data_IF_085776915451
#
_entry.id   IF_085776915451
#
_cell.length_a   1.000
_cell.length_b   1.000
_cell.length_c   1.000
_cell.angle_alpha   90.00
_cell.angle_beta   90.00
_cell.angle_gamma   90.00
#
_symmetry.space_group_name_H-M   'P 1'
#
loop_
_entity.id
_entity.type
_entity.pdbx_description
1 polymer ?
#
# COMPACT_ATOMS: atom_id res chain seq x y z
N UNK A 1 -32.29 17.21 11.80
CA UNK A 1 -31.15 16.41 11.37
C UNK A 1 -31.95 16.47 9.44
N UNK A 2 -30.38 16.39 8.75
CA UNK A 2 -30.57 16.45 7.48
C UNK A 2 -29.83 15.34 7.40
N UNK A 3 -30.49 14.10 6.84
CA UNK A 3 -30.22 13.06 6.26
C UNK A 3 -29.56 13.29 4.56
N UNK A 4 -28.04 13.50 4.50
CA UNK A 4 -27.43 13.57 3.07
C UNK A 4 -27.65 12.37 2.46
N UNK A 5 -28.59 12.71 1.11
CA UNK A 5 -28.76 11.85 0.06
C UNK A 5 -27.18 11.17 -1.07
N UNK A 6 -26.86 9.67 -0.58
CA UNK A 6 -25.99 9.60 -1.61
C UNK A 6 -26.27 9.61 -3.06
N UNK A 7 -25.65 10.45 -3.38
CA UNK A 7 -26.03 10.28 -4.84
C UNK A 7 -25.40 9.04 -5.84
N UNK A 8 -26.46 8.16 -6.14
CA UNK A 8 -26.13 6.55 -6.72
C UNK A 8 -26.59 6.89 -8.46
N UNK A 9 -24.73 7.20 -8.49
CA UNK A 9 -24.95 7.12 -10.21
C UNK A 9 -24.88 5.41 -10.57
N UNK A 10 -25.78 4.66 -11.22
CA UNK A 10 -25.68 3.74 -11.80
C UNK A 10 -25.41 3.75 -13.53
N UNK A 11 -24.09 3.06 -13.70
CA UNK A 11 -24.07 2.90 -14.97
C UNK A 11 -24.85 1.90 -15.23
N UNK A 12 -25.85 2.00 -16.44
CA UNK A 12 -25.84 0.23 -16.87
C UNK A 12 -25.31 -0.94 -17.07
N UNK A 13 -25.17 -1.89 -16.34
CA UNK A 13 -24.20 -3.20 -16.20
C UNK A 13 -23.14 -3.10 -15.00
N UNK A 14 -23.37 -1.81 -14.57
CA UNK A 14 -22.35 -1.92 -13.11
C UNK A 14 -23.22 -2.72 -11.95
N UNK A 15 -22.56 -3.71 -11.56
CA UNK A 15 -22.85 -4.01 -10.20
C UNK A 15 -22.07 -2.86 -9.02
N UNK A 16 -23.10 -2.60 -8.63
CA UNK A 16 -22.95 -1.43 -7.36
C UNK A 16 -22.42 -1.34 -6.36
N UNK A 17 -21.02 -1.45 -6.42
CA UNK A 17 -19.88 -1.70 -5.96
C UNK A 17 -20.04 -0.18 -4.82
N UNK A 18 -19.99 -0.86 -3.39
CA UNK A 18 -19.99 0.85 -2.25
C UNK A 18 -18.50 0.63 -1.84
N UNK A 19 -17.99 1.68 -1.61
CA UNK A 19 -16.93 2.53 -1.37
C UNK A 19 -16.67 2.56 0.19
N UNK A 20 -16.02 1.63 0.68
CA UNK A 20 -15.59 1.85 1.91
C UNK A 20 -14.69 2.45 2.32
N UNK A 21 -13.39 2.77 1.94
CA UNK A 21 -12.72 4.26 1.76
C UNK A 21 -11.98 4.21 0.61
N UNK A 22 -10.90 5.47 0.80
CA UNK A 22 -10.38 5.80 -0.23
C UNK A 22 -9.04 6.60 0.70
N UNK A 23 -7.51 6.19 0.15
CA UNK A 23 -6.52 6.47 0.83
C UNK A 23 -5.77 7.08 -0.58
N UNK A 24 -5.30 7.88 -0.38
CA UNK A 24 -3.64 8.53 -1.54
C UNK A 24 -2.97 9.11 -0.65
N UNK A 25 -1.46 8.62 -1.69
CA UNK A 25 -0.31 9.11 -0.36
C UNK A 25 0.60 10.05 -2.24
N UNK A 26 1.52 10.91 -2.06
CA UNK A 26 1.96 11.64 -2.74
C UNK A 26 3.99 11.57 -2.46
N UNK A 27 4.60 11.17 -2.58
CA UNK A 27 6.08 11.13 -2.39
C UNK A 27 7.28 11.64 -3.56
N UNK A 28 7.83 12.23 -2.80
CA UNK A 28 8.93 12.98 -3.60
C UNK A 28 10.14 12.22 -3.67
N UNK A 29 10.54 11.63 -4.95
CA UNK A 29 11.38 10.28 -5.34
C UNK A 29 12.98 10.37 -4.49
N UNK A 30 13.76 12.07 -4.88
CA UNK A 30 15.11 12.54 -4.13
C UNK A 30 15.09 11.84 -2.71
N UNK A 31 13.95 11.82 -2.13
CA UNK A 31 14.00 11.19 -0.64
C UNK A 31 14.54 9.89 -0.43
N UNK A 32 13.60 8.64 -1.32
CA UNK A 32 14.05 7.62 -1.57
C UNK A 32 15.14 7.01 -1.86
N UNK A 33 15.75 8.28 -2.82
CA UNK A 33 17.04 7.67 -3.54
C UNK A 33 18.51 7.03 -2.44
N UNK A 34 18.22 8.21 -1.60
CA UNK A 34 19.16 8.06 -0.24
C UNK A 34 18.63 6.88 0.43
N UNK A 35 18.01 6.70 0.47
CA UNK A 35 17.62 4.97 1.23
C UNK A 35 17.98 3.72 0.04
N UNK A 36 18.07 3.53 -1.17
CA UNK A 36 18.41 2.93 -2.46
C UNK A 36 19.86 3.25 -2.64
N UNK A 37 20.67 4.18 -2.46
CA UNK A 37 21.76 4.30 -2.82
C UNK A 37 22.50 3.21 -2.73
N UNK A 38 23.38 2.52 -3.76
CA UNK A 38 24.61 1.42 -2.89
C UNK A 38 25.63 2.56 -2.29
N UNK A 39 26.03 3.24 -2.31
CA UNK A 39 27.22 4.32 -1.89
C UNK A 39 27.05 4.45 -0.16
N UNK A 40 27.38 3.50 0.40
CA UNK A 40 28.86 3.88 1.24
C UNK A 40 28.79 2.89 2.05
N UNK A 41 29.70 1.81 2.44
CA UNK A 41 30.15 1.00 3.56
C UNK A 41 28.85 0.31 4.04
N UNK A 42 29.39 -1.28 4.36
CA UNK A 42 28.57 -2.20 4.78
C UNK A 42 27.61 -1.41 6.26
N UNK A 43 27.91 -0.50 7.05
CA UNK A 43 27.56 0.15 7.81
C UNK A 43 25.94 0.62 7.21
N UNK A 44 25.73 2.15 6.21
CA UNK A 44 25.07 1.83 5.56
C UNK A 44 24.22 1.10 5.12
N UNK A 45 24.38 0.15 4.35
CA UNK A 45 23.80 -1.15 3.69
C UNK A 45 22.98 -1.48 4.87
N UNK A 46 23.22 -2.04 5.91
CA UNK A 46 22.84 -2.17 7.13
C UNK A 46 21.27 -1.42 8.05
N UNK A 47 21.87 0.24 7.86
CA UNK A 47 21.15 1.10 8.48
C UNK A 47 20.02 0.97 6.99
N UNK A 48 20.22 0.89 5.91
CA UNK A 48 18.98 1.18 4.86
C UNK A 48 18.14 0.10 5.19
N UNK A 49 18.39 -1.25 5.18
CA UNK A 49 17.87 -2.47 5.52
C UNK A 49 17.14 -2.31 6.57
N UNK A 50 17.48 -1.68 7.70
CA UNK A 50 16.66 -1.67 9.36
C UNK A 50 15.20 -0.57 8.81
N UNK A 51 15.73 0.32 8.03
CA UNK A 51 14.67 1.58 7.72
C UNK A 51 13.47 0.91 6.82
N UNK A 52 13.91 0.52 5.72
CA UNK A 52 13.01 0.09 4.81
C UNK A 52 11.94 -1.57 5.58
N UNK A 53 12.90 -2.73 6.82
CA UNK A 53 12.03 -3.37 6.88
C UNK A 53 11.26 -2.60 8.08
N UNK A 54 11.15 -1.14 8.29
CA UNK A 54 9.81 -1.12 9.36
C UNK A 54 8.83 -0.16 8.51
N UNK A 55 8.74 -0.80 7.02
CA UNK A 55 7.77 -0.33 6.31
C UNK A 55 7.52 -1.98 5.21
N UNK A 56 8.14 -2.36 4.93
CA UNK A 56 8.21 -3.15 3.72
C UNK A 56 7.89 -4.28 4.38
N UNK A 57 7.16 -5.43 3.57
CA UNK A 57 6.93 -6.94 3.74
C UNK A 57 7.97 -7.34 3.75
N UNK A 58 8.03 -8.73 3.82
CA UNK A 58 9.33 -9.40 3.84
C UNK A 58 9.26 -9.96 1.81
N UNK A 59 7.89 -10.08 1.46
CA UNK A 59 7.94 -10.19 -0.08
C UNK A 59 8.37 -8.91 -0.63
N UNK A 60 8.33 -7.70 -0.38
CA UNK A 60 8.90 -6.39 -0.83
C UNK A 60 10.01 -6.17 -0.94
N UNK A 61 10.97 -6.58 0.49
CA UNK A 61 12.16 -6.89 0.30
C UNK A 61 13.18 -7.66 -0.14
N UNK A 62 12.26 -8.87 -0.15
CA UNK A 62 13.13 -10.12 -1.22
C UNK A 62 13.02 -9.77 -2.80
N UNK A 63 11.80 -8.98 -3.24
CA UNK A 63 11.65 -8.60 -4.52
C UNK A 63 13.02 -7.23 -4.62
N UNK A 64 13.05 -6.55 -4.06
CA UNK A 64 13.79 -5.58 -3.61
C UNK A 64 15.32 -6.01 -4.28
N UNK A 65 15.90 -7.16 -3.25
CA UNK A 65 17.04 -7.94 -3.49
C UNK A 65 17.30 -8.41 -4.52
N UNK A 66 16.23 -9.30 -4.70
CA UNK A 66 15.96 -9.82 -6.48
C UNK A 66 16.22 -8.86 -7.58
N UNK A 67 16.10 -7.22 -7.50
CA UNK A 67 15.88 -6.06 -8.68
C UNK A 67 17.41 -5.84 -8.38
N UNK A 68 17.89 -5.99 -7.40
CA UNK A 68 19.40 -5.27 -7.06
C UNK A 68 20.00 -6.29 -7.81
N UNK A 69 19.76 -7.74 -7.53
CA UNK A 69 20.64 -8.54 -8.19
C UNK A 69 20.14 -9.01 -9.35
N UNK A 70 19.37 -8.70 -10.20
CA UNK A 70 19.58 -8.05 -11.67
C UNK A 70 19.73 -6.80 -12.44
N UNK A 71 20.73 -5.83 -11.33
CA UNK A 71 21.27 -4.57 -12.14
C UNK A 71 20.01 -3.90 -12.66
N UNK A 72 19.20 -3.78 -12.10
CA UNK A 72 17.83 -2.79 -12.48
C UNK A 72 18.70 -1.31 -12.48
N UNK A 73 18.18 -0.27 -13.13
CA UNK A 73 18.46 1.28 -12.21
C UNK A 73 18.20 1.59 -11.27
N UNK A 74 18.92 2.20 -10.58
CA UNK A 74 18.73 3.13 -9.52
C UNK A 74 17.26 3.76 -9.27
N UNK A 75 17.18 4.49 -10.47
CA UNK A 75 15.34 5.22 -11.14
C UNK A 75 14.69 3.86 -10.92
N UNK A 76 14.21 2.50 -10.93
CA UNK A 76 13.98 1.74 -11.27
C UNK A 76 13.33 1.20 -9.53
N UNK A 77 14.56 1.11 -8.90
CA UNK A 77 15.05 0.56 -7.41
C UNK A 77 14.18 1.96 -6.20
N UNK A 78 14.32 3.09 -6.95
CA UNK A 78 13.35 4.26 -5.82
C UNK A 78 12.40 4.35 -6.32
N UNK A 79 11.70 4.15 -7.35
CA UNK A 79 10.20 4.28 -7.88
C UNK A 79 9.49 2.87 -7.08
N UNK A 80 10.30 1.75 -7.37
CA UNK A 80 9.86 0.61 -5.99
C UNK A 80 9.57 0.94 -4.80
N UNK A 81 10.53 1.35 -3.83
CA UNK A 81 10.54 1.30 -2.40
C UNK A 81 9.87 2.58 -2.42
N UNK A 82 9.57 3.74 -3.12
CA UNK A 82 8.75 4.96 -2.61
C UNK A 82 7.06 4.80 -3.01
N UNK A 83 7.05 3.53 -4.05
CA UNK A 83 5.66 3.06 -4.45
C UNK A 83 4.77 1.84 -3.51
N UNK A 84 6.07 1.34 -3.16
CA UNK A 84 5.83 0.69 -1.49
C UNK A 84 5.40 1.87 -0.97
N UNK A 85 5.98 2.43 -0.42
CA UNK A 85 5.57 3.57 0.54
C UNK A 85 4.60 4.49 0.67
N UNK A 86 4.10 4.85 -0.95
CA UNK A 86 3.09 5.39 -1.00
C UNK A 86 1.99 4.77 -1.07
N UNK A 87 2.20 3.19 -1.40
CA UNK A 87 0.54 2.38 -1.31
C UNK A 87 0.38 1.79 0.15
N UNK A 88 1.31 1.81 1.15
CA UNK A 88 0.90 1.82 2.84
C UNK A 88 0.59 2.51 3.19
N UNK A 89 1.12 3.96 2.76
CA UNK A 89 0.00 5.18 3.39
C UNK A 89 -1.41 5.45 3.02
N UNK A 90 -1.23 5.03 1.65
CA UNK A 90 -2.45 5.21 1.22
C UNK A 90 -3.75 3.89 1.52
N UNK A 91 -2.90 3.27 1.74
CA UNK A 91 -3.70 1.60 2.32
C UNK A 91 -4.28 1.93 4.03
N UNK A 92 -3.03 2.87 4.52
CA UNK A 92 -4.00 3.13 6.10
C UNK A 92 -4.61 4.45 5.82
N UNK A 93 -4.46 5.33 4.94
CA UNK A 93 -5.17 6.55 4.97
C UNK A 93 -6.77 5.88 4.23
N UNK A 94 -6.87 4.88 3.58
CA UNK A 94 -8.12 4.19 3.47
C UNK A 94 -8.81 3.86 4.55
N UNK A 95 -8.46 3.18 5.66
CA UNK A 95 -8.80 2.62 6.54
C UNK A 95 -9.11 4.14 7.18
N UNK A 96 -8.38 4.73 7.70
CA UNK A 96 -8.70 5.90 8.76
C UNK A 96 -9.81 6.33 8.21
N UNK A 97 -9.99 6.78 6.91
CA UNK A 97 -11.31 7.23 6.23
C UNK A 97 -12.46 6.56 6.00
N UNK A 98 -12.50 5.45 6.55
CA UNK A 98 -13.82 4.46 6.74
C UNK A 98 -14.77 4.74 7.56
N UNK A 99 -15.37 4.46 7.24
CA UNK A 99 -16.82 4.46 8.53
C UNK A 99 -16.85 4.00 9.87
N UNK A 100 -15.85 2.58 9.52
CA UNK A 100 -15.79 1.36 10.73
C UNK A 100 -14.55 1.79 11.57
N UNK A 101 -14.11 2.81 11.16
CA UNK A 101 -12.92 3.52 12.47
C UNK A 101 -13.44 4.00 13.57
N UNK A 102 -14.37 4.54 13.45
CA UNK A 102 -15.53 5.05 14.74
C UNK A 102 -15.47 3.81 15.54
N UNK A 103 -15.38 2.32 15.00
CA UNK A 103 -15.85 1.18 15.91
C UNK A 103 -15.00 0.30 16.23
N UNK A 104 -14.06 0.06 15.42
CA UNK A 104 -13.17 -0.49 15.05
C UNK A 104 -11.37 -0.11 15.05
N UNK A 105 -10.80 -0.56 16.47
CA UNK A 105 -9.38 -0.07 16.48
C UNK A 105 -8.82 -0.63 15.06
N UNK A 106 -7.75 -0.10 14.82
CA UNK A 106 -6.54 -0.04 13.28
C UNK A 106 -5.57 -0.80 13.78
N UNK A 107 -4.58 -1.63 13.66
CA UNK A 107 -3.84 -2.40 14.26
C UNK A 107 -2.67 -1.48 14.01
N UNK A 108 -1.42 -1.52 14.61
CA UNK A 108 -0.41 -0.47 14.47
C UNK A 108 0.04 -0.43 13.13
N UNK A 109 0.40 0.87 12.61
CA UNK A 109 0.58 1.04 11.07
C UNK A 109 1.76 0.33 10.42
N UNK A 110 2.78 -0.12 11.90
CA UNK A 110 4.15 -0.56 11.54
C UNK A 110 3.34 -2.23 10.85
N UNK A 111 2.44 -2.63 11.84
CA UNK A 111 1.79 -4.31 11.89
C UNK A 111 1.18 -3.99 10.17
N UNK A 112 0.58 -3.09 9.85
CA UNK A 112 -0.15 -2.78 8.86
C UNK A 112 0.95 -2.88 7.50
N UNK A 113 1.95 -2.47 7.64
CA UNK A 113 2.65 -2.45 6.44
C UNK A 113 4.00 -3.73 6.81
N UNK A 114 4.09 -4.13 7.41
CA UNK A 114 5.00 -5.02 7.84
C UNK A 114 4.74 -6.54 7.50
N UNK A 115 3.39 -6.66 7.88
CA UNK A 115 2.81 -7.76 8.23
C UNK A 115 1.30 -8.41 7.49
N UNK A 116 0.63 -7.35 7.61
CA UNK A 116 -1.02 -7.25 7.27
C UNK A 116 -1.03 -7.94 5.32
N UNK A 117 -0.47 -6.26 4.73
CA UNK A 117 -0.31 -6.29 3.43
C UNK A 117 0.99 -6.12 2.27
N UNK A 118 1.09 -6.75 1.43
CA UNK A 118 2.00 -6.07 0.24
C UNK A 118 1.87 -5.67 -1.15
N UNK A 119 2.14 -4.83 -1.52
CA UNK A 119 2.43 -4.63 -3.18
C UNK A 119 2.85 -5.42 -3.99
N UNK A 120 2.09 -6.27 -5.25
CA UNK A 120 2.49 -7.08 -6.04
C UNK A 120 2.07 -6.16 -7.43
N UNK A 121 2.86 -7.02 -8.44
CA UNK A 121 2.38 -6.72 -10.06
C UNK A 121 1.52 -7.78 -10.27
N UNK A 122 1.22 -8.00 -10.99
CA UNK A 122 0.34 -8.75 -12.18
C UNK A 122 1.67 -9.09 -13.05
N UNK A 123 1.42 -10.53 -14.07
CA UNK A 123 1.66 -10.16 -15.66
C UNK A 123 1.70 -9.34 -16.27
N UNK A 124 0.78 -8.31 -16.59
CA UNK A 124 0.75 -7.16 -16.92
C UNK A 124 1.12 -6.17 -16.32
N UNK A 125 1.93 -6.21 -15.48
CA UNK A 125 2.32 -5.00 -14.85
C UNK A 125 1.41 -3.76 -13.80
N UNK A 126 -0.07 -4.97 -13.83
CA UNK A 126 -0.73 -4.08 -12.99
C UNK A 126 -0.34 -4.13 -11.31
N UNK A 127 -0.38 -2.97 -10.82
CA UNK A 127 -0.43 -3.36 -9.66
C UNK A 127 -1.57 -3.57 -8.74
N UNK A 128 -1.48 -4.74 -7.59
CA UNK A 128 -2.14 -5.55 -6.92
C UNK A 128 -1.55 -5.36 -4.99
N UNK A 129 -2.67 -5.52 -4.57
CA UNK A 129 -2.31 -5.24 -3.02
C UNK A 129 -2.90 -6.85 -2.21
N UNK A 130 -2.18 -7.78 -1.71
CA UNK A 130 -2.35 -8.50 -1.19
C UNK A 130 -2.44 -8.53 0.32
N UNK A 131 -3.17 -9.20 0.94
CA UNK A 131 -3.22 -9.25 2.10
C UNK A 131 -2.98 -10.80 3.19
N UNK A 132 -1.88 -10.58 4.00
CA UNK A 132 -1.82 -12.08 4.62
C UNK A 132 -2.65 -12.08 5.84
N UNK A 133 -3.41 -13.69 5.60
CA UNK A 133 -4.36 -13.94 6.35
C UNK A 133 -3.22 -14.53 7.70
N UNK A 134 -2.36 -14.61 7.59
CA UNK A 134 -1.34 -15.07 9.02
C UNK A 134 -1.97 -14.41 10.11
N UNK A 135 -2.38 -12.97 10.24
CA UNK A 135 -3.11 -11.51 10.81
C UNK A 135 -4.46 -12.06 11.45
N UNK A 136 -5.14 -12.71 10.47
CA UNK A 136 -6.58 -13.04 10.88
C UNK A 136 -6.64 -13.35 12.53
N UNK A 137 -6.06 -14.32 12.74
CA UNK A 137 -6.74 -14.88 14.28
C UNK A 137 -5.92 -13.69 15.27
N UNK A 138 -5.33 -12.57 14.79
CA UNK A 138 -4.56 -11.75 15.87
C UNK A 138 -5.90 -10.57 16.26
N UNK A 139 -6.22 -9.96 14.24
CA UNK A 139 -6.95 -8.82 14.41
C UNK A 139 -8.10 -9.10 13.89
N UNK A 140 -9.30 -10.32 14.54
CA UNK A 140 -10.33 -10.69 13.70
C UNK A 140 -11.35 -9.96 13.18
N UNK A 141 -11.83 -8.82 14.28
CA UNK A 141 -12.68 -8.24 13.92
C UNK A 141 -12.34 -7.39 12.87
N UNK A 142 -10.99 -6.48 12.77
CA UNK A 142 -10.10 -5.88 11.80
C UNK A 142 -10.57 -6.93 10.46
N UNK A 143 -9.70 -8.13 10.24
CA UNK A 143 -10.29 -9.20 9.14
C UNK A 143 -11.57 -8.46 8.70
N UNK A 144 -12.12 -9.52 9.64
CA UNK A 144 -14.39 -9.04 9.32
C UNK A 144 -14.62 -7.63 8.88
N UNK A 145 -14.31 -7.13 9.14
CA UNK A 145 -14.74 -5.31 9.01
C UNK A 145 -13.91 -4.90 6.96
N UNK A 146 -12.70 -5.33 7.53
CA UNK A 146 -11.74 -4.49 6.66
C UNK A 146 -11.28 -5.17 5.28
N UNK A 147 -11.33 -6.62 5.41
CA UNK A 147 -10.59 -7.66 4.36
C UNK A 147 -11.60 -8.20 4.04
N UNK A 148 -12.57 -9.32 4.79
CA UNK A 148 -13.42 -10.28 4.09
C UNK A 148 -14.92 -9.69 2.82
N UNK A 149 -14.81 -10.16 2.09
CA UNK A 149 -16.05 -10.12 1.09
C UNK A 149 -15.57 -8.41 0.59
N UNK A 150 -14.66 -8.12 0.60
CA UNK A 150 -13.97 -6.93 0.17
C UNK A 150 -12.60 -6.63 -1.06
N UNK A 151 -12.39 -5.63 -1.73
CA UNK A 151 -11.98 -5.73 -2.64
C UNK A 151 -10.88 -4.21 -2.64
N UNK A 152 -9.94 -4.22 -2.78
CA UNK A 152 -8.51 -3.03 -2.87
C UNK A 152 -8.36 -3.02 -4.56
N UNK A 153 -8.62 -1.69 -5.05
CA UNK A 153 -8.52 -1.49 -6.29
C UNK A 153 -6.76 -0.16 -5.88
N UNK A 154 -6.07 -0.81 -6.60
CA UNK A 154 -4.66 0.12 -6.87
C UNK A 154 -4.52 0.75 -7.87
N UNK A 155 -3.72 2.11 -7.86
CA UNK A 155 -3.52 2.58 -8.99
C UNK A 155 -2.15 3.62 -8.68
N UNK A 156 -0.74 3.38 -8.73
CA UNK A 156 0.28 3.68 -9.04
C UNK A 156 0.28 4.94 -10.45
N UNK A 157 1.06 6.20 -9.99
CA UNK A 157 1.90 7.22 -11.15
C UNK A 157 2.96 7.57 -10.63
N UNK A 158 3.61 8.38 -11.40
CA UNK A 158 4.88 8.70 -11.22
C UNK A 158 5.34 9.86 -12.88
N UNK A 159 5.73 10.75 -12.09
CA UNK A 159 6.25 12.10 -12.96
C UNK A 159 7.23 12.94 -12.65
N UNK A 160 8.09 12.91 -13.22
CA UNK A 160 9.20 13.61 -13.02
C UNK A 160 9.77 13.70 -11.49
N UNK A 161 9.97 13.80 -10.43
CA UNK A 161 10.45 13.48 -9.39
C UNK A 161 9.55 13.24 -8.31
N UNK A 162 8.02 12.84 -8.62
CA UNK A 162 6.84 12.52 -7.65
C UNK A 162 6.20 11.03 -8.02
N UNK A 163 5.78 11.01 -7.10
CA UNK A 163 5.03 9.38 -7.66
C UNK A 163 3.50 9.55 -5.98
N UNK A 164 2.87 9.27 -6.98
CA UNK A 164 1.39 8.69 -6.31
C UNK A 164 1.02 7.70 -6.36
N UNK A 165 0.35 7.57 -4.97
CA UNK A 165 -0.52 5.82 -5.17
C UNK A 165 -1.90 6.59 -4.95
N UNK A 166 -3.14 5.81 -5.30
CA UNK A 166 -4.52 5.62 -5.17
C UNK A 166 -5.03 4.33 -4.22
N UNK A 167 -5.62 4.37 -3.53
CA UNK A 167 -6.26 2.73 -3.24
C UNK A 167 -8.24 3.17 -2.79
N UNK A 168 -8.76 2.49 -3.48
CA UNK A 168 -10.01 2.72 -3.08
C UNK A 168 -10.38 1.16 -2.42
N UNK A 169 -11.31 1.36 -1.27
CA UNK A 169 -11.72 0.21 -1.11
C UNK A 169 -12.99 -0.23 -1.09
N UNK A 170 -13.81 -1.49 -1.24
CA UNK A 170 -15.02 -1.60 -2.02
C UNK A 170 -15.53 -3.06 -1.71
N UNK A 171 -16.83 -3.00 -1.15
CA UNK A 171 -17.79 -4.02 -1.28
C UNK A 171 -18.49 -4.29 -2.47
N UNK A 172 -18.33 -5.36 -2.66
CA UNK A 172 -19.39 -5.92 -4.40
C UNK A 172 -20.77 -6.15 -3.38
#
# INVERSE_FOLDING_TARGET
MSLRRLVSFKCPGSTTANVLGIGTDIVYLPRFAKLVSDDASARKARTNNRILGKFMHATELSKLQCMRQNNRPDTALVQYVAGVWATKEAVYKCFASSSNTSIIELPPAKTIYTRFCYKTNDSKGIPKLVFDQELAGVYPEFVKAYIDNTKFLLSISHDADYLVSYVCHVRH
#
